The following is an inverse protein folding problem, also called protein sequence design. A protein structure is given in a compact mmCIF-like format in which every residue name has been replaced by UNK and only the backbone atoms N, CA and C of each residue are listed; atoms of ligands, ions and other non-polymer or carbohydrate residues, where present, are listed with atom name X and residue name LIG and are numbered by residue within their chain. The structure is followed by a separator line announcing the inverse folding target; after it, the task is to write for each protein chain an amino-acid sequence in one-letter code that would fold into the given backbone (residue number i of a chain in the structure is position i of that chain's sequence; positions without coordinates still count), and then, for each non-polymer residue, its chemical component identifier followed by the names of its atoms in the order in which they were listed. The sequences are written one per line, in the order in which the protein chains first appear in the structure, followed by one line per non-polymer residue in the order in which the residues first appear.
data_IF_360157463311
#
_entry.id   IF_360157463311
#
_cell.length_a   1.000
_cell.length_b   1.000
_cell.length_c   1.000
_cell.angle_alpha   90.00
_cell.angle_beta   90.00
_cell.angle_gamma   90.00
#
_symmetry.space_group_name_H-M   'P 1'
#
loop_
_entity.id
_entity.type
_entity.pdbx_description
1 polymer ?
#
# COMPACT_ATOMS: atom_id res chain seq x y z
N UNK A 1 19.24 -13.72 -6.68
CA UNK A 1 18.32 -13.41 -7.09
C UNK A 1 18.09 -14.35 -7.81
N UNK A 2 17.43 -15.88 -8.11
CA UNK A 2 16.64 -16.83 -8.50
C UNK A 2 17.85 -17.65 -9.69
N UNK A 3 18.22 -18.60 -9.54
CA UNK A 3 19.57 -19.57 -10.05
C UNK A 3 19.31 -20.17 -11.16
N UNK A 4 18.21 -19.75 -11.68
CA UNK A 4 17.81 -20.31 -13.31
C UNK A 4 17.73 -21.77 -13.74
N UNK A 5 16.94 -22.72 -12.36
CA UNK A 5 16.86 -23.87 -12.53
C UNK A 5 15.62 -24.12 -12.97
N UNK A 6 15.19 -25.31 -13.31
CA UNK A 6 13.56 -25.22 -13.81
C UNK A 6 12.63 -25.48 -12.94
N UNK A 7 13.03 -25.60 -11.69
CA UNK A 7 12.42 -25.25 -10.49
C UNK A 7 12.11 -24.20 -10.18
N UNK A 8 12.84 -22.71 -10.56
CA UNK A 8 12.66 -21.64 -10.71
C UNK A 8 10.78 -21.10 -11.92
N UNK A 9 10.96 -22.08 -12.97
CA UNK A 9 9.79 -21.36 -13.71
C UNK A 9 8.17 -22.60 -13.54
N UNK A 10 8.61 -23.17 -12.14
CA UNK A 10 7.41 -23.56 -11.66
C UNK A 10 7.12 -23.20 -10.38
N UNK A 11 7.41 -22.52 -9.94
CA UNK A 11 7.63 -21.38 -8.65
C UNK A 11 6.28 -20.71 -8.90
N UNK A 12 5.92 -20.62 -7.47
CA UNK A 12 4.63 -19.54 -7.59
C UNK A 12 5.35 -18.23 -7.48
N UNK A 13 3.83 -17.40 -8.59
CA UNK A 13 3.75 -15.95 -8.82
C UNK A 13 3.79 -15.58 -7.44
N UNK A 14 4.27 -14.92 -6.67
CA UNK A 14 3.60 -14.43 -5.18
C UNK A 14 2.97 -12.54 -5.58
N UNK A 15 3.05 -12.35 -6.76
CA UNK A 15 2.05 -11.12 -6.79
C UNK A 15 0.43 -11.63 -7.48
N UNK A 16 0.37 -12.66 -7.62
CA UNK A 16 -0.69 -13.24 -8.08
C UNK A 16 -1.59 -13.26 -7.03
N UNK A 17 -2.60 -12.45 -6.63
CA UNK A 17 -3.66 -13.05 -5.68
C UNK A 17 -4.37 -14.44 -5.70
N UNK A 18 -5.03 -14.36 -7.02
CA UNK A 18 -5.85 -15.64 -6.81
C UNK A 18 -5.18 -17.19 -6.74
N UNK A 19 -4.08 -16.87 -7.33
CA UNK A 19 -3.14 -18.05 -6.95
C UNK A 19 -2.38 -18.32 -5.55
N UNK A 20 -2.28 -17.32 -4.97
CA UNK A 20 -2.34 -17.17 -3.14
C UNK A 20 -3.23 -18.02 -2.81
N UNK A 21 -4.50 -17.38 -3.17
CA UNK A 21 -5.82 -17.74 -2.47
C UNK A 21 -6.08 -19.43 -2.56
N UNK A 22 -5.51 -20.11 -3.78
CA UNK A 22 -5.71 -21.28 -3.92
C UNK A 22 -4.45 -21.90 -3.21
N UNK A 23 -3.51 -21.86 -3.02
CA UNK A 23 -2.50 -22.57 -1.78
C UNK A 23 -2.93 -22.37 -0.22
N UNK A 24 -3.36 -21.12 -0.19
CA UNK A 24 -4.23 -21.00 1.16
C UNK A 24 -4.99 -21.80 1.52
N UNK A 25 -6.02 -22.06 0.69
CA UNK A 25 -7.11 -23.23 0.61
C UNK A 25 -6.81 -24.65 0.67
N UNK A 26 -5.58 -25.18 0.37
CA UNK A 26 -5.10 -26.18 0.38
C UNK A 26 -5.80 -26.82 1.91
N UNK A 27 -6.29 -27.87 1.42
CA UNK A 27 -5.85 -29.29 3.04
C UNK A 27 -5.01 -29.45 3.69
N UNK A 28 -4.71 -29.85 4.43
CA UNK A 28 -3.26 -30.71 5.16
C UNK A 28 -3.21 -31.58 4.56
N UNK A 29 -1.75 -31.92 4.55
CA UNK A 29 -0.55 -31.06 4.60
C UNK A 29 -0.40 -29.64 4.42
N UNK A 30 -0.90 -29.15 3.24
CA UNK A 30 -0.89 -27.69 2.98
C UNK A 30 0.78 -27.62 2.23
N UNK A 31 1.08 -26.83 1.99
CA UNK A 31 2.51 -25.71 1.35
C UNK A 31 2.87 -24.31 2.59
N UNK A 32 4.38 -24.54 2.50
CA UNK A 32 4.86 -23.10 2.93
C UNK A 32 5.53 -22.91 1.98
N UNK A 33 5.85 -20.70 2.74
CA UNK A 33 6.68 -20.12 1.89
C UNK A 33 5.74 -18.66 1.64
N UNK A 34 6.41 -17.76 0.97
CA UNK A 34 5.39 -16.51 0.57
C UNK A 34 4.24 -17.28 -0.22
N UNK A 35 2.89 -16.85 0.14
CA UNK A 35 2.13 -16.97 -1.45
C UNK A 35 1.68 -15.80 -1.26
N UNK A 36 2.01 -14.53 -1.26
CA UNK A 36 1.47 -13.03 -1.78
C UNK A 36 2.59 -12.21 -1.03
N UNK A 37 3.03 -11.30 -1.72
CA UNK A 37 3.54 -10.09 -1.52
C UNK A 37 4.03 -9.24 -2.44
N UNK A 38 2.97 -7.86 -2.25
CA UNK A 38 3.30 -6.87 -2.85
C UNK A 38 3.26 -5.53 -2.45
N UNK A 39 4.24 -4.63 -3.06
CA UNK A 39 4.74 -3.49 -2.57
C UNK A 39 3.74 -2.49 -2.38
N UNK A 40 2.44 -2.45 -1.57
CA UNK A 40 1.54 -1.57 -1.11
C UNK A 40 1.93 -0.26 -0.24
N UNK A 41 1.51 0.70 -0.58
CA UNK A 41 2.19 1.53 0.26
C UNK A 41 1.22 1.68 1.52
N UNK A 42 1.89 1.72 2.92
CA UNK A 42 1.30 1.87 4.39
C UNK A 42 0.52 2.42 4.54
N UNK A 43 -0.35 2.34 4.97
CA UNK A 43 -1.60 3.34 5.69
C UNK A 43 -0.93 4.87 6.01
N UNK A 44 -0.02 4.35 6.87
CA UNK A 44 0.76 5.83 7.75
C UNK A 44 0.95 6.59 6.46
N UNK A 45 1.69 5.77 5.52
CA UNK A 45 2.41 7.04 4.41
C UNK A 45 1.06 7.24 3.13
N UNK A 46 0.38 6.77 3.42
CA UNK A 46 -1.21 7.22 2.44
C UNK A 46 -2.03 8.51 3.09
N UNK A 47 -1.68 8.66 4.18
CA UNK A 47 -1.96 9.42 5.51
C UNK A 47 -1.29 10.86 5.38
N UNK A 48 -0.05 10.59 5.46
CA UNK A 48 0.91 11.47 5.25
C UNK A 48 0.35 11.90 4.07
N UNK A 49 0.91 10.77 2.88
CA UNK A 49 0.97 12.43 1.48
C UNK A 49 -0.48 12.57 1.19
N UNK A 50 -1.35 12.44 1.95
CA UNK A 50 -2.94 12.74 2.17
C UNK A 50 -2.71 14.46 2.64
N UNK A 51 -2.50 14.33 4.03
CA UNK A 51 -1.90 15.50 4.61
C UNK A 51 -0.88 16.64 3.87
N UNK A 52 0.53 15.93 3.39
CA UNK A 52 1.11 16.87 2.66
C UNK A 52 0.58 17.66 1.18
N UNK A 53 -0.45 16.94 0.56
CA UNK A 53 -0.90 17.08 -0.64
C UNK A 53 -2.21 18.30 -0.37
N UNK A 54 -2.84 18.24 0.44
CA UNK A 54 -3.45 19.29 1.17
C UNK A 54 -2.98 20.45 1.78
N UNK A 55 -1.86 20.48 2.68
CA UNK A 55 -1.39 21.69 3.21
C UNK A 55 -0.47 22.44 2.28
N UNK A 56 0.14 21.81 0.68
CA UNK A 56 -0.09 22.19 -0.84
C UNK A 56 -0.82 23.40 -1.29
N UNK A 57 -1.90 22.26 -1.19
CA UNK A 57 -3.05 23.50 -1.63
C UNK A 57 -3.27 24.49 -0.58
N UNK A 58 -3.28 24.49 0.45
CA UNK A 58 -3.65 25.31 1.41
C UNK A 58 -1.80 26.81 1.52
N UNK A 59 -0.97 26.18 0.29
CA UNK A 59 0.04 27.45 0.30
C UNK A 59 1.28 26.93 1.28
N UNK A 60 1.45 26.35 1.88
CA UNK A 60 1.97 26.26 3.01
C UNK A 60 1.50 27.08 4.49
N UNK A 61 0.28 27.99 4.41
CA UNK A 61 -0.06 28.21 5.14
C UNK A 61 -0.33 27.66 6.48
N UNK A 62 -0.08 28.62 7.82
CA UNK A 62 -0.07 27.73 9.12
C UNK A 62 -1.78 27.40 9.29
N UNK A 63 -1.95 26.87 10.46
CA UNK A 63 -3.16 26.38 11.12
C UNK A 63 -3.69 27.47 11.40
N UNK A 64 -3.17 28.42 11.70
CA UNK A 64 -4.40 29.79 12.12
C UNK A 64 -4.38 30.49 11.16
N UNK A 65 -3.73 30.38 10.56
CA UNK A 65 -4.59 31.76 9.46
C UNK A 65 -5.14 30.69 7.93
N UNK A 66 -5.35 29.18 7.83
CA UNK A 66 -6.47 29.08 7.28
C UNK A 66 -7.43 29.15 7.83
N UNK A 67 -7.69 29.07 9.55
CA UNK A 67 -8.91 29.35 10.62
C UNK A 67 -9.10 30.37 10.43
N UNK A 68 -8.11 31.61 10.05
CA UNK A 68 -8.89 33.13 9.87
C UNK A 68 -8.98 33.96 8.84
N UNK A 69 -8.52 32.83 7.74
CA UNK A 69 -9.19 33.17 6.61
C UNK A 69 -10.71 31.87 6.24
N UNK A 70 -10.90 31.34 6.83
CA UNK A 70 -12.30 30.93 6.77
C UNK A 70 -13.32 31.42 7.93
N UNK A 71 -13.17 32.00 8.48
CA UNK A 71 -13.93 33.31 9.15
C UNK A 71 -13.79 34.41 8.41
N UNK A 72 -13.18 34.34 7.83
CA UNK A 72 -13.13 36.07 7.17
C UNK A 72 -13.83 35.87 5.98
N UNK A 73 -14.02 34.20 4.87
CA UNK A 73 -15.11 33.71 4.04
C UNK A 73 -16.67 33.91 4.74
N UNK A 74 -16.59 33.86 5.88
CA UNK A 74 -18.14 33.93 6.65
C UNK A 74 -18.79 34.91 7.06
N UNK A 75 -17.91 36.28 6.64
CA UNK A 75 -18.63 37.20 6.87
C UNK A 75 -19.24 38.22 5.54
#
# INVERSE_FOLDING_TARGET
KWDGTPEDEMRHDVTDELAAYKLATLPFPGVFGVFYETDRPTKNALEKKWIETTREKTGGASDLEILQKTFDRMK
#
